data_IF_413078708326
#
_entry.id   IF_413078708326
#
_cell.length_a   1.000
_cell.length_b   1.000
_cell.length_c   1.000
_cell.angle_alpha   90.00
_cell.angle_beta   90.00
_cell.angle_gamma   90.00
#
_symmetry.space_group_name_H-M   'P 1'
#
loop_
_entity.id
_entity.type
_entity.pdbx_description
1 polymer ?
#
# COMPACT_ATOMS: atom_id res chain seq x y z
N UNK A 1 -3.44 -4.34 -11.26
CA UNK A 1 -2.74 -2.94 -9.85
C UNK A 1 -3.53 -3.74 -8.85
N UNK A 2 -2.18 -3.80 -7.75
CA UNK A 2 -2.88 -3.64 -6.76
C UNK A 2 -3.70 -2.79 -6.27
N UNK A 3 -4.29 -2.43 -4.88
CA UNK A 3 -5.26 -1.40 -4.69
C UNK A 3 -5.38 -1.32 -2.97
N UNK A 4 -5.23 -0.05 -2.67
CA UNK A 4 -5.27 0.13 -1.14
C UNK A 4 -6.60 1.12 -1.12
N UNK A 5 -7.43 0.71 -0.28
CA UNK A 5 -8.59 1.97 0.21
C UNK A 5 -8.35 2.54 1.04
N UNK A 6 -8.75 3.27 1.25
CA UNK A 6 -9.22 4.97 1.85
C UNK A 6 -10.00 4.50 2.87
N UNK A 7 -9.91 4.71 3.86
CA UNK A 7 -11.04 4.35 4.55
C UNK A 7 -10.76 5.38 5.87
N UNK A 8 -11.96 5.77 6.72
CA UNK A 8 -12.27 7.12 7.79
C UNK A 8 -13.21 6.74 8.31
N UNK A 9 -13.61 7.19 9.65
CA UNK A 9 -15.01 7.63 10.22
C UNK A 9 -15.50 8.74 9.18
N UNK A 10 -16.31 9.44 9.35
CA UNK A 10 -16.73 10.70 8.66
C UNK A 10 -16.31 11.92 9.11
N UNK A 11 -15.64 13.28 8.61
CA UNK A 11 -15.46 14.00 9.29
C UNK A 11 -13.87 14.47 9.56
N UNK A 12 -13.21 13.02 9.10
CA UNK A 12 -11.82 12.78 9.21
C UNK A 12 -10.71 13.35 8.31
N UNK A 13 -11.05 13.94 7.07
CA UNK A 13 -10.58 14.48 6.06
C UNK A 13 -10.24 13.54 4.54
N UNK A 14 -10.51 12.11 4.84
CA UNK A 14 -10.83 11.04 3.74
C UNK A 14 -11.14 11.46 2.65
N UNK A 15 -11.89 11.87 2.04
CA UNK A 15 -12.20 12.59 0.54
C UNK A 15 -11.32 13.61 -0.09
N UNK A 16 -10.93 14.38 1.14
CA UNK A 16 -10.04 15.74 0.55
C UNK A 16 -8.68 14.98 0.64
N UNK A 17 -7.91 14.26 1.50
CA UNK A 17 -6.82 12.92 1.20
C UNK A 17 -7.46 12.60 -0.75
N UNK A 18 -8.05 12.00 -0.48
CA UNK A 18 -8.21 11.05 -2.13
C UNK A 18 -8.25 11.83 -3.17
N UNK A 19 -8.66 13.09 -2.83
CA UNK A 19 -8.84 14.15 -4.37
C UNK A 19 -7.67 14.76 -4.12
N UNK A 20 -6.84 14.91 -2.92
CA UNK A 20 -5.28 15.29 -3.07
C UNK A 20 -4.58 14.73 -3.88
N UNK A 21 -5.05 13.19 -3.55
CA UNK A 21 -3.75 12.06 -4.20
C UNK A 21 -4.02 12.09 -5.78
N UNK A 22 -5.05 12.36 -5.99
CA UNK A 22 -5.68 11.73 -7.46
C UNK A 22 -5.43 13.17 -8.29
N UNK A 23 -5.56 14.15 -8.11
CA UNK A 23 -5.59 15.28 -8.37
C UNK A 23 -4.08 15.95 -8.93
N UNK A 24 -2.66 15.63 -7.99
CA UNK A 24 -1.41 15.62 -7.91
C UNK A 24 -0.85 14.43 -9.13
N UNK A 25 -1.92 13.39 -9.15
CA UNK A 25 -0.91 12.12 -10.18
C UNK A 25 -1.81 12.06 -11.36
N UNK A 26 -2.79 12.76 -11.46
CA UNK A 26 -3.92 12.19 -12.61
C UNK A 26 -3.17 12.59 -14.37
N UNK A 27 -2.17 13.63 -14.26
CA UNK A 27 -1.85 13.98 -15.23
C UNK A 27 -0.95 12.81 -16.40
N UNK A 28 0.14 11.98 -15.22
CA UNK A 28 0.92 10.71 -15.35
C UNK A 28 -0.16 9.96 -15.69
N UNK A 29 -1.26 9.31 -15.25
CA UNK A 29 -1.89 8.20 -15.38
C UNK A 29 -2.30 8.01 -16.72
N UNK A 30 -2.42 8.71 -17.98
CA UNK A 30 -2.53 9.18 -19.14
C UNK A 30 -1.45 7.72 -19.90
N UNK A 31 -0.45 7.69 -19.35
CA UNK A 31 0.45 6.78 -20.20
C UNK A 31 0.78 5.28 -19.32
N UNK A 32 -0.50 5.18 -18.54
CA UNK A 32 -0.91 3.52 -18.15
C UNK A 32 -2.37 3.11 -19.32
N UNK A 33 -2.04 2.25 -20.25
CA UNK A 33 -2.87 1.61 -20.80
C UNK A 33 -4.01 0.79 -19.90
N UNK A 34 -5.03 0.91 -20.43
CA UNK A 34 -6.17 -0.21 -19.67
C UNK A 34 -7.03 0.57 -18.14
N UNK A 35 -6.73 1.21 -17.83
CA UNK A 35 -7.33 2.18 -16.77
C UNK A 35 -8.70 2.60 -17.07
N UNK A 36 -9.88 1.83 -16.29
CA UNK A 36 -11.17 2.42 -16.50
C UNK A 36 -11.08 3.36 -15.45
N UNK A 37 -12.32 4.39 -15.74
CA UNK A 37 -12.27 5.58 -15.35
C UNK A 37 -13.70 5.67 -14.59
N UNK A 38 -13.53 4.78 -13.03
CA UNK A 38 -14.53 5.01 -11.86
C UNK A 38 -13.92 6.27 -11.24
N UNK A 39 -15.18 6.61 -10.39
CA UNK A 39 -15.18 8.24 -9.62
C UNK A 39 -14.56 7.67 -8.42
N UNK A 40 -14.38 6.93 -8.18
CA UNK A 40 -14.09 6.79 -6.74
C UNK A 40 -12.41 5.69 -6.39
N UNK A 41 -11.44 5.41 -7.69
CA UNK A 41 -10.71 4.82 -8.19
C UNK A 41 -9.40 5.94 -8.78
N UNK A 42 -8.46 5.70 -8.13
CA UNK A 42 -7.10 6.54 -8.72
C UNK A 42 -6.27 6.33 -9.02
N UNK A 43 -5.01 6.32 -10.03
CA UNK A 43 -4.12 5.47 -10.30
C UNK A 43 -3.01 6.93 -10.04
N UNK A 44 -2.31 6.44 -8.93
CA UNK A 44 -1.14 7.24 -8.55
C UNK A 44 0.07 6.77 -8.34
N UNK A 45 1.28 7.61 -9.21
CA UNK A 45 2.57 7.35 -9.44
C UNK A 45 3.13 7.16 -8.27
N UNK A 46 4.26 6.30 -7.67
CA UNK A 46 4.89 5.73 -6.62
C UNK A 46 6.23 6.95 -6.43
N UNK A 47 6.63 8.07 -6.10
CA UNK A 47 7.60 8.78 -6.32
C UNK A 47 9.00 8.12 -5.73
N UNK A 48 9.76 8.23 -7.15
CA UNK A 48 11.21 7.77 -6.65
C UNK A 48 12.34 8.32 -7.21
N UNK A 49 13.20 8.58 -7.01
CA UNK A 49 14.13 9.80 -7.06
C UNK A 49 14.97 9.32 -7.64
N UNK A 50 15.79 7.65 -7.86
CA UNK A 50 15.96 7.48 -8.91
C UNK A 50 16.06 7.73 -9.93
N UNK A 51 14.73 7.74 -10.68
CA UNK A 51 14.28 8.19 -12.27
C UNK A 51 15.14 9.02 -12.89
N UNK A 52 15.18 10.30 -11.77
CA UNK A 52 15.79 11.70 -12.51
C UNK A 52 17.40 10.89 -12.93
N UNK A 53 18.32 10.21 -12.05
CA UNK A 53 19.63 9.72 -12.53
C UNK A 53 19.42 9.06 -13.47
N UNK A 54 18.49 7.89 -13.54
CA UNK A 54 18.91 7.06 -14.86
C UNK A 54 17.86 7.60 -15.78
N UNK A 55 17.21 8.37 -15.93
CA UNK A 55 16.78 9.51 -17.26
C UNK A 55 18.28 10.51 -17.72
N UNK A 56 19.38 10.67 -16.70
CA UNK A 56 20.10 11.72 -17.11
C UNK A 56 21.32 10.41 -17.71
N UNK A 57 20.95 9.09 -16.83
CA UNK A 57 22.29 7.98 -17.59
C UNK A 57 22.13 7.73 -19.35
N UNK A 58 20.54 7.31 -18.84
CA UNK A 58 19.71 6.54 -20.46
C UNK A 58 19.85 8.05 -21.40
N UNK A 59 20.09 9.23 -20.91
CA UNK A 59 19.71 10.19 -22.02
C UNK A 59 18.34 10.38 -22.67
N UNK A 60 17.61 9.74 -22.16
CA UNK A 60 16.03 10.08 -22.76
C UNK A 60 15.37 10.69 -21.92
N UNK A 61 14.17 11.36 -22.48
CA UNK A 61 13.04 12.00 -22.01
C UNK A 61 11.90 11.39 -21.59
N UNK A 62 11.94 10.10 -21.93
CA UNK A 62 10.84 9.42 -21.37
C UNK A 62 10.51 8.56 -20.50
N UNK A 63 10.57 8.87 -19.21
CA UNK A 63 9.98 8.29 -17.86
C UNK A 63 9.18 7.72 -17.70
N UNK A 64 8.98 6.54 -16.73
CA UNK A 64 7.77 5.96 -16.59
C UNK A 64 7.89 5.28 -15.14
N UNK A 65 7.43 5.92 -14.17
CA UNK A 65 7.42 5.83 -12.80
C UNK A 65 6.53 4.27 -12.12
N UNK A 66 6.98 3.95 -11.48
CA UNK A 66 5.80 2.45 -10.68
C UNK A 66 4.59 3.54 -10.70
N UNK A 67 3.25 2.63 -10.19
CA UNK A 67 1.91 2.92 -9.78
C UNK A 67 1.00 2.02 -8.95
N UNK A 68 0.38 2.74 -8.05
CA UNK A 68 -1.02 2.09 -7.17
C UNK A 68 -2.37 2.40 -7.60
N UNK A 69 -3.14 1.58 -7.57
CA UNK A 69 -4.63 2.00 -7.64
C UNK A 69 -4.83 2.52 -5.96
N UNK A 70 -5.39 3.95 -5.73
CA UNK A 70 -6.22 4.40 -4.43
C UNK A 70 -7.54 4.08 -4.69
N UNK A 71 -8.34 4.03 -3.86
CA UNK A 71 -9.42 3.43 -3.86
C UNK A 71 -10.46 4.62 -2.57
N UNK A 72 -11.61 5.35 -2.70
CA UNK A 72 -12.10 5.92 -2.06
C UNK A 72 -13.07 5.20 -1.34
N UNK A 73 -13.03 4.26 -0.24
CA UNK A 73 -14.13 3.54 0.45
C UNK A 73 -15.17 4.50 1.39
N UNK A 74 -16.72 4.57 1.00
CA UNK A 74 -17.44 5.29 1.73
C UNK A 74 -17.00 5.48 3.22
N UNK A 75 -16.99 6.43 3.93
CA UNK A 75 -17.07 6.46 5.17
C UNK A 75 -17.86 5.16 6.30
N UNK A 76 -17.39 4.57 6.80
CA UNK A 76 -17.97 3.74 7.88
C UNK A 76 -19.01 4.69 9.04
N UNK A 77 -20.29 4.03 8.77
CA UNK A 77 -21.37 4.64 9.79
C UNK A 77 -21.24 3.16 10.94
N UNK A 78 -21.32 3.18 12.36
CA UNK A 78 -21.36 2.53 13.26
C UNK A 78 -22.37 1.14 12.91
N UNK A 79 -22.49 0.15 13.16
CA UNK A 79 -23.45 -0.85 13.06
C UNK A 79 -22.69 -1.26 11.61
N UNK A 80 -22.28 -1.06 10.73
CA UNK A 80 -22.27 -1.67 9.01
C UNK A 80 -22.35 -2.93 9.64
N UNK A 81 -21.93 -3.84 10.24
CA UNK A 81 -21.99 -5.13 10.23
C UNK A 81 -22.83 -5.78 10.56
N UNK A 82 -23.78 -4.90 10.99
CA UNK A 82 -25.66 -5.35 11.41
C UNK A 82 -26.64 -5.64 9.99
N UNK A 83 -25.64 -5.18 9.19
CA UNK A 83 -26.31 -5.81 7.44
C UNK A 83 -27.61 -5.11 7.05
N UNK A 84 -27.70 -3.41 7.08
CA UNK A 84 -28.30 -2.43 6.49
C UNK A 84 -27.80 -1.40 5.82
N UNK A 85 -27.51 -1.42 4.23
CA UNK A 85 -27.88 -0.54 3.18
C UNK A 85 -26.18 0.02 2.80
N UNK A 86 -25.56 0.84 3.48
CA UNK A 86 -24.53 1.23 2.90
C UNK A 86 -23.03 0.53 3.72
N UNK A 87 -23.61 -0.11 5.10
CA UNK A 87 -22.60 -0.86 5.57
C UNK A 87 -22.40 -2.31 5.04
N UNK A 88 -22.92 -2.90 4.29
CA UNK A 88 -22.70 -3.74 3.36
C UNK A 88 -21.64 -3.18 2.23
N UNK A 89 -21.80 -2.27 1.51
CA UNK A 89 -21.23 -1.79 0.37
C UNK A 89 -19.82 -1.62 1.05
N UNK A 90 -19.70 -0.54 2.10
CA UNK A 90 -18.42 -0.54 2.28
C UNK A 90 -17.66 -2.04 3.01
N UNK A 91 -18.31 -2.67 3.73
CA UNK A 91 -17.37 -3.99 3.90
C UNK A 91 -16.87 -4.91 2.08
N UNK A 92 -17.76 -5.04 1.64
CA UNK A 92 -17.51 -5.17 0.35
C UNK A 92 -16.63 -4.47 -0.27
N UNK A 93 -16.38 -3.41 -0.47
CA UNK A 93 -15.26 -2.43 -1.18
C UNK A 93 -13.85 -2.65 -0.60
N UNK A 94 -13.69 -2.81 1.11
CA UNK A 94 -12.73 -3.83 1.57
C UNK A 94 -12.03 -4.80 0.76
N UNK A 95 -12.93 -6.08 0.82
CA UNK A 95 -13.18 -7.20 0.06
C UNK A 95 -12.05 -6.91 -0.90
N UNK A 96 -12.34 -6.14 -1.60
CA UNK A 96 -11.73 -5.56 -3.39
C UNK A 96 -10.13 -5.18 -3.11
N UNK A 97 -9.36 -4.78 -2.29
CA UNK A 97 -8.68 -3.94 -1.87
C UNK A 97 -7.63 -4.89 -1.50
N UNK A 98 -6.12 -4.59 -1.59
CA UNK A 98 -5.18 -5.41 -1.26
C UNK A 98 -4.73 -4.76 -0.15
N UNK A 99 -4.56 -3.51 0.64
CA UNK A 99 -4.23 -3.19 1.75
C UNK A 99 -4.99 -2.17 2.12
N UNK A 100 -5.15 -1.36 3.51
CA UNK A 100 -5.94 -0.95 3.47
C UNK A 100 -5.07 0.71 4.60
N UNK A 101 -5.74 1.95 4.26
CA UNK A 101 -4.99 3.26 4.47
C UNK A 101 -5.82 3.61 5.28
N UNK A 102 -6.19 3.66 6.68
CA UNK A 102 -6.97 4.17 7.50
C UNK A 102 -6.19 5.67 7.90
N UNK A 103 -7.74 6.81 7.55
CA UNK A 103 -7.31 8.05 7.81
C UNK A 103 -7.94 8.23 9.21
N UNK A 104 -7.28 8.98 10.15
CA UNK A 104 -7.19 9.32 11.33
C UNK A 104 -7.02 10.21 11.97
N UNK A 105 -8.01 11.20 12.04
CA UNK A 105 -8.02 12.89 12.90
C UNK A 105 -7.67 13.09 14.01
N UNK A 106 -6.69 13.55 13.98
CA UNK A 106 -5.49 14.29 15.05
C UNK A 106 -4.84 15.43 14.96
N UNK A 107 -6.76 16.38 15.20
CA UNK A 107 -6.46 17.86 14.99
C UNK A 107 -7.84 18.03 15.61
N UNK A 108 -8.36 19.12 16.34
CA UNK A 108 -9.66 20.02 16.92
C UNK A 108 -9.79 21.03 15.95
N UNK A 109 -10.54 21.12 15.92
CA UNK A 109 -11.31 21.87 14.52
C UNK A 109 -13.04 22.23 15.21
N UNK A 110 -13.43 23.53 15.72
CA UNK A 110 -14.44 23.67 16.07
C UNK A 110 -15.44 23.72 14.95
N UNK A 111 -15.05 23.84 13.79
CA UNK A 111 -15.96 23.86 12.32
C UNK A 111 -16.44 22.89 12.21
N UNK A 112 -15.91 22.04 12.38
CA UNK A 112 -15.59 20.17 11.77
C UNK A 112 -16.03 19.22 13.03
N UNK A 113 -17.60 19.22 12.95
CA UNK A 113 -18.08 18.16 13.74
C UNK A 113 -17.91 16.43 14.00
N UNK A 114 -17.37 16.18 15.04
CA UNK A 114 -16.70 14.76 15.35
C UNK A 114 -17.88 14.06 15.62
N UNK A 115 -18.30 12.65 14.99
CA UNK A 115 -19.01 11.52 15.13
C UNK A 115 -19.35 11.44 16.64
N UNK A 116 -18.24 11.19 17.47
CA UNK A 116 -18.46 11.29 18.61
C UNK A 116 -18.55 12.13 19.73
N UNK A 117 -18.46 13.35 19.69
CA UNK A 117 -18.66 14.79 20.08
C UNK A 117 -17.18 15.31 20.73
N UNK A 118 -15.66 14.12 20.72
CA UNK A 118 -14.74 14.59 21.21
C UNK A 118 -13.57 13.86 20.43
N UNK A 119 -12.71 13.73 20.46
CA UNK A 119 -11.41 13.66 19.49
C UNK A 119 -10.51 12.62 19.82
N UNK A 120 -11.39 11.26 19.55
CA UNK A 120 -9.84 10.56 20.33
C UNK A 120 -9.82 9.49 18.91
N UNK A 121 -8.48 9.61 19.05
CA UNK A 121 -8.12 8.99 17.41
C UNK A 121 -7.97 7.12 17.71
N UNK A 122 -7.42 6.62 18.96
CA UNK A 122 -7.26 5.29 19.39
C UNK A 122 -9.19 4.49 19.34
N UNK A 123 -9.75 5.46 20.17
CA UNK A 123 -11.30 5.00 19.67
C UNK A 123 -11.74 4.67 18.29
N UNK A 124 -11.41 5.86 17.30
CA UNK A 124 -11.79 6.10 16.49
C UNK A 124 -11.13 4.69 15.46
N UNK A 125 -10.07 4.27 15.64
CA UNK A 125 -9.25 3.33 14.71
C UNK A 125 -9.82 2.02 15.26
N UNK A 126 -10.24 1.73 17.09
CA UNK A 126 -10.99 0.71 17.44
C UNK A 126 -12.47 0.50 16.80
N UNK A 127 -13.50 1.48 16.92
CA UNK A 127 -14.21 1.40 15.91
C UNK A 127 -14.68 0.78 14.75
N UNK A 128 -13.80 1.24 14.18
CA UNK A 128 -13.47 0.60 12.59
C UNK A 128 -13.18 -0.86 12.51
N UNK A 129 -11.79 -0.99 13.49
CA UNK A 129 -11.84 -2.25 13.59
C UNK A 129 -12.73 -3.50 14.04
N UNK A 130 -13.41 -2.58 15.21
CA UNK A 130 -14.70 -3.42 15.46
C UNK A 130 -15.44 -4.36 14.51
N UNK A 131 -16.00 -3.42 13.68
CA UNK A 131 -16.79 -3.65 12.46
C UNK A 131 -16.07 -4.83 11.45
N UNK A 132 -14.99 -4.13 11.14
CA UNK A 132 -14.14 -5.54 10.35
C UNK A 132 -13.72 -6.77 11.40
N UNK A 133 -13.98 -6.76 12.55
CA UNK A 133 -13.85 -8.22 13.32
C UNK A 133 -15.17 -8.74 13.55
N UNK A 134 -16.36 -8.02 13.50
CA UNK A 134 -17.69 -8.28 13.70
C UNK A 134 -17.91 -9.55 12.22
N UNK A 135 -17.50 -8.40 10.82
CA UNK A 135 -17.64 -8.84 9.60
C UNK A 135 -17.16 -10.38 9.80
N UNK A 136 -15.62 -10.49 10.05
CA UNK A 136 -15.13 -11.58 9.93
C UNK A 136 -15.49 -13.04 10.93
N UNK A 137 -16.03 -12.56 11.81
CA UNK A 137 -16.62 -13.79 12.75
C UNK A 137 -17.34 -14.35 12.37
N UNK A 138 -18.58 -13.65 11.86
CA UNK A 138 -19.39 -14.47 10.64
C UNK A 138 -18.95 -15.09 10.04
N UNK A 139 -18.40 -14.97 9.22
CA UNK A 139 -17.22 -15.47 7.87
C UNK A 139 -16.85 -16.65 8.65
N UNK A 140 -15.96 -16.67 9.95
CA UNK A 140 -15.05 -17.65 10.70
C UNK A 140 -16.10 -18.53 10.98
N UNK A 141 -17.34 -18.49 11.59
CA UNK A 141 -17.99 -18.95 12.48
C UNK A 141 -18.60 -20.18 11.58
N UNK A 142 -19.49 -19.87 10.30
CA UNK A 142 -20.31 -19.98 9.46
C UNK A 142 -19.56 -21.00 8.66
N UNK A 143 -18.05 -20.85 8.16
CA UNK A 143 -17.23 -21.82 7.81
C UNK A 143 -16.23 -23.08 8.63
N UNK A 144 -16.41 -22.31 10.28
CA UNK A 144 -16.15 -23.47 11.00
C UNK A 144 -16.99 -24.97 11.08
N UNK A 145 -18.46 -24.20 11.01
CA UNK A 145 -20.05 -24.99 11.10
C UNK A 145 -19.96 -26.35 10.11
N UNK A 146 -18.98 -25.82 8.74
CA UNK A 146 -19.17 -26.61 7.71
C UNK A 146 -18.17 -27.35 8.19
N UNK A 147 -16.88 -27.15 8.24
CA UNK A 147 -15.79 -27.74 8.42
C UNK A 147 -15.68 -28.74 9.96
N UNK A 148 -16.68 -28.69 10.51
CA UNK A 148 -16.56 -29.50 11.47
C UNK A 148 -17.11 -30.82 11.07
N UNK A 149 -18.08 -31.02 10.63
CA UNK A 149 -19.05 -32.07 9.48
C UNK A 149 -17.55 -32.68 8.66
N UNK A 150 -16.68 -31.93 8.10
CA UNK A 150 -16.14 -32.58 7.26
C UNK A 150 -14.76 -33.53 7.77
N UNK A 151 -14.78 -32.65 8.79
CA UNK A 151 -13.49 -32.98 9.94
C UNK A 151 -14.02 -34.44 10.58
N UNK A 152 -15.29 -34.51 11.05
CA UNK A 152 -15.49 -35.84 11.14
C UNK A 152 -15.93 -36.75 10.50
N UNK A 153 -15.43 -36.58 9.20
CA UNK A 153 -15.67 -37.60 7.93
C UNK A 153 -13.79 -38.17 7.78
N UNK A 154 -13.03 -37.51 8.36
CA UNK A 154 -11.73 -38.05 8.27
C UNK A 154 -10.89 -37.12 7.51
N UNK A 155 -11.53 -35.74 6.81
CA UNK A 155 -10.57 -35.25 6.44
C UNK A 155 -9.69 -34.29 6.74
N UNK A 156 -8.33 -34.54 6.69
CA UNK A 156 -7.44 -33.83 7.03
C UNK A 156 -7.03 -32.61 6.49
N UNK A 157 -8.01 -31.78 5.43
CA UNK A 157 -7.43 -30.62 5.50
C UNK A 157 -8.90 -29.41 6.23
N UNK A 158 -9.62 -30.55 6.04
CA UNK A 158 -11.03 -29.66 7.02
C UNK A 158 -10.51 -29.42 8.46
N UNK A 159 -9.47 -30.46 9.07
CA UNK A 159 -9.28 -30.59 10.22
C UNK A 159 -8.17 -29.14 10.51
N UNK A 160 -6.84 -28.73 9.27
CA UNK A 160 -6.14 -27.96 9.69
C UNK A 160 -7.00 -26.66 9.57
N UNK A 161 -7.79 -26.63 8.69
CA UNK A 161 -7.90 -25.46 7.56
C UNK A 161 -9.11 -25.23 9.18
N UNK A 162 -9.63 -25.80 9.97
CA UNK A 162 -10.59 -25.37 11.07
C UNK A 162 -9.63 -25.32 12.50
N UNK A 163 -8.60 -25.55 12.63
CA UNK A 163 -7.15 -25.20 13.43
C UNK A 163 -7.05 -23.70 12.66
N UNK A 164 -6.73 -23.65 11.73
CA UNK A 164 -6.13 -22.32 11.63
C UNK A 164 -7.60 -20.83 12.06
N UNK A 165 -8.87 -21.35 11.57
CA UNK A 165 -9.57 -20.69 11.80
C UNK A 165 -10.05 -20.35 13.41
N UNK A 166 -9.59 -21.21 14.32
CA UNK A 166 -9.96 -21.80 15.20
C UNK A 166 -9.26 -20.24 16.20
N UNK A 167 -7.60 -20.29 15.90
CA UNK A 167 -7.05 -18.98 16.31
C UNK A 167 -7.28 -17.80 16.46
N UNK A 168 -7.85 -17.32 14.49
CA UNK A 168 -8.57 -16.54 14.24
C UNK A 168 -9.89 -15.87 15.29
N UNK A 169 -11.04 -16.86 15.06
CA UNK A 169 -11.69 -16.75 16.09
C UNK A 169 -11.49 -16.44 17.45
N UNK A 170 -10.34 -16.68 17.88
CA UNK A 170 -9.99 -16.55 19.63
C UNK A 170 -9.57 -15.43 19.67
N UNK A 171 -8.47 -14.67 18.33
CA UNK A 171 -8.27 -13.33 18.29
C UNK A 171 -9.49 -12.34 18.29
N UNK A 172 -10.19 -12.60 17.52
CA UNK A 172 -11.43 -11.66 17.35
C UNK A 172 -12.34 -11.44 18.79
N UNK A 173 -12.33 -12.65 19.16
CA UNK A 173 -13.12 -12.95 20.48
C UNK A 173 -12.43 -11.88 21.59
N UNK A 174 -11.39 -12.08 21.34
CA UNK A 174 -10.08 -11.37 22.77
C UNK A 174 -10.55 -9.28 22.45
N UNK A 175 -11.02 -9.25 20.78
CA UNK A 175 -10.84 -7.69 20.64
C UNK A 175 -9.59 -7.47 19.76
N UNK A 176 -9.04 -8.63 19.02
CA UNK A 176 -7.60 -8.83 18.28
C UNK A 176 -8.03 -8.61 16.89
N UNK A 177 -7.60 -7.93 16.17
CA UNK A 177 -8.39 -8.56 14.66
C UNK A 177 -7.69 -9.17 14.03
N UNK A 178 -7.37 -10.02 12.98
CA UNK A 178 -6.67 -11.18 12.41
C UNK A 178 -5.46 -10.84 12.13
N UNK A 179 -4.99 -9.65 11.30
CA UNK A 179 -3.32 -9.54 11.26
C UNK A 179 -2.63 -9.77 12.22
N UNK A 180 -3.09 -9.61 13.80
CA UNK A 180 -2.28 -9.75 14.44
C UNK A 180 -1.95 -11.40 15.14
N UNK A 181 -2.70 -12.59 13.90
CA UNK A 181 -2.27 -13.57 14.65
C UNK A 181 -1.22 -14.12 13.92
N UNK A 182 -0.31 -14.98 14.34
CA UNK A 182 0.73 -15.08 14.27
C UNK A 182 0.54 -16.65 13.85
N UNK A 183 0.35 -16.32 12.11
CA UNK A 183 0.64 -18.05 11.38
C UNK A 183 1.71 -18.16 10.89
N UNK A 184 1.74 -19.81 10.52
CA UNK A 184 3.22 -19.77 9.66
C UNK A 184 2.85 -19.62 8.00
N UNK A 185 3.71 -19.84 7.49
CA UNK A 185 3.69 -19.66 5.77
C UNK A 185 2.59 -20.34 4.95
N UNK A 186 2.41 -21.98 5.95
CA UNK A 186 1.58 -22.78 5.38
C UNK A 186 0.06 -22.63 5.96
N UNK A 187 0.01 -21.93 7.20
CA UNK A 187 -1.67 -21.36 7.86
C UNK A 187 -1.74 -20.14 7.15
N UNK A 188 -1.43 -19.34 6.74
CA UNK A 188 -1.54 -18.04 6.41
C UNK A 188 -2.25 -18.45 4.59
N UNK A 189 -1.42 -19.85 3.82
CA UNK A 189 -1.86 -19.98 2.35
C UNK A 189 -3.34 -21.29 3.20
N UNK A 190 -3.90 -21.63 4.04
CA UNK A 190 -5.13 -21.99 4.80
C UNK A 190 -6.08 -20.77 4.89
N UNK A 191 -5.59 -19.99 5.32
CA UNK A 191 -6.63 -18.39 5.31
C UNK A 191 -6.57 -17.15 4.77
N UNK A 192 -6.00 -17.49 3.34
CA UNK A 192 -6.02 -16.59 2.56
C UNK A 192 -7.32 -16.95 1.73
N UNK A 193 -7.95 -17.77 1.48
CA UNK A 193 -9.26 -17.93 0.59
C UNK A 193 -10.44 -17.65 1.44
N UNK A 194 -10.07 -16.98 2.80
CA UNK A 194 -11.41 -16.89 3.61
C UNK A 194 -11.52 -14.75 3.18
N UNK A 195 -10.39 -14.30 2.86
CA UNK A 195 -10.49 -12.89 2.30
C UNK A 195 -10.85 -11.77 3.42
N UNK A 196 -10.35 -12.43 4.94
CA UNK A 196 -10.85 -11.64 5.70
C UNK A 196 -10.44 -10.27 5.76
N UNK A 197 -11.20 -9.07 6.76
CA UNK A 197 -11.23 -7.92 6.44
C UNK A 197 -10.03 -7.23 7.34
N UNK A 198 -10.01 -7.93 8.45
CA UNK A 198 -9.46 -7.53 9.97
C UNK A 198 -7.89 -8.15 9.54
N UNK A 199 -7.64 -8.99 8.54
CA UNK A 199 -5.97 -9.46 7.95
C UNK A 199 -5.88 -8.71 6.72
N UNK A 200 -6.21 -7.19 6.70
CA UNK A 200 -5.86 -6.66 5.69
C UNK A 200 -4.68 -6.20 5.90
N UNK A 201 -3.24 -6.19 5.44
CA UNK A 201 -2.20 -5.15 5.78
C UNK A 201 -2.87 -3.41 5.84
N UNK A 202 -2.53 -2.87 6.91
CA UNK A 202 -2.54 -1.23 7.27
C UNK A 202 -2.35 -0.34 7.59
N UNK A 203 -1.80 0.67 7.21
CA UNK A 203 -1.34 1.42 7.51
C UNK A 203 -2.59 2.68 7.62
N UNK A 204 -1.67 3.72 9.07
CA UNK A 204 -2.60 4.37 9.61
C UNK A 204 -1.97 6.60 9.14
N UNK A 205 -3.15 7.04 8.34
CA UNK A 205 -2.61 8.17 7.80
C UNK A 205 -2.99 9.27 9.45
N UNK A 206 -2.54 9.94 9.79
CA UNK A 206 -2.88 10.97 10.80
C UNK A 206 -2.42 11.90 10.39
N UNK A 207 -3.85 12.46 9.72
CA UNK A 207 -4.21 13.82 9.89
C UNK A 207 -4.47 14.85 10.91
N UNK A 208 -3.44 15.73 10.58
CA UNK A 208 -3.49 17.11 11.78
C UNK A 208 -3.72 18.25 10.65
N UNK A 209 -3.42 19.26 11.66
CA UNK A 209 -3.81 20.95 11.19
C UNK A 209 -2.13 21.39 10.06
N UNK A 210 -2.60 22.21 9.56
CA UNK A 210 -1.27 22.82 8.91
C UNK A 210 -0.25 23.49 9.96
N UNK A 211 -0.79 23.78 11.01
CA UNK A 211 -0.52 24.71 12.09
C UNK A 211 0.94 23.41 12.81
N UNK A 212 0.20 22.38 13.07
CA UNK A 212 0.65 21.22 14.09
C UNK A 212 1.77 20.19 12.88
N UNK A 213 1.78 20.11 11.40
CA UNK A 213 2.72 19.70 10.93
C UNK A 213 3.82 19.52 11.25
N UNK A 214 4.43 20.69 11.25
CA UNK A 214 6.43 20.80 11.63
C UNK A 214 6.44 19.86 12.74
N UNK A 215 5.67 20.57 14.46
CA UNK A 215 5.52 19.40 15.15
C UNK A 215 5.19 18.22 15.53
N UNK A 216 4.74 17.38 14.47
CA UNK A 216 3.67 16.17 14.65
C UNK A 216 4.16 15.07 15.17
N UNK A 217 5.54 15.24 15.44
CA UNK A 217 6.15 13.97 16.07
C UNK A 217 5.80 14.12 18.10
N UNK A 218 5.39 15.66 17.68
CA UNK A 218 4.83 16.02 19.54
C UNK A 218 3.73 15.74 19.45
N UNK A 219 2.79 15.88 18.74
CA UNK A 219 1.34 16.11 18.87
C UNK A 219 1.00 14.86 19.36
N UNK A 220 0.51 15.31 20.78
CA UNK A 220 -0.30 14.19 21.53
C UNK A 220 -1.18 13.08 21.27
N UNK A 221 -1.80 13.45 19.99
CA UNK A 221 -2.82 12.70 19.13
C UNK A 221 -1.92 11.50 18.42
N UNK A 222 -1.12 12.30 17.46
CA UNK A 222 -0.44 11.44 16.61
C UNK A 222 0.42 10.38 17.84
N UNK A 223 1.44 10.72 18.79
CA UNK A 223 1.81 10.31 19.54
C UNK A 223 1.15 9.03 20.60
N UNK A 224 -0.28 9.22 20.94
CA UNK A 224 -1.18 8.11 20.71
C UNK A 224 -1.43 7.11 19.72
N UNK A 225 -1.55 7.66 18.49
CA UNK A 225 -2.08 6.62 17.77
C UNK A 225 -0.84 5.69 17.05
N UNK A 226 0.27 6.18 17.15
CA UNK A 226 1.76 5.46 16.72
C UNK A 226 1.79 4.60 17.66
N UNK A 227 1.56 4.91 19.62
CA UNK A 227 1.70 4.12 20.13
C UNK A 227 0.71 2.81 19.94
N UNK A 228 -0.30 3.10 20.09
CA UNK A 228 -1.67 1.75 19.86
C UNK A 228 -0.85 1.16 18.48
N UNK A 229 -0.67 1.96 17.54
CA UNK A 229 -0.82 1.52 16.26
C UNK A 229 0.76 -0.01 16.80
N UNK A 230 1.79 0.38 16.77
CA UNK A 230 3.02 -0.25 17.01
C UNK A 230 2.45 -1.27 18.35
N UNK A 231 2.27 -1.15 19.27
CA UNK A 231 2.25 -2.18 20.55
C UNK A 231 0.77 -3.11 20.11
N UNK A 232 0.07 -3.14 19.86
CA UNK A 232 -1.45 -3.22 19.54
C UNK A 232 -1.65 -3.89 18.22
N UNK A 233 -1.00 -3.51 17.20
CA UNK A 233 -1.38 -4.13 15.52
C UNK A 233 -0.16 -4.19 14.88
N UNK A 234 0.98 -3.88 15.56
CA UNK A 234 2.59 -4.33 14.79
C UNK A 234 2.28 -3.26 13.32
N UNK A 235 1.88 -2.33 13.32
CA UNK A 235 1.75 -1.23 12.05
C UNK A 235 1.74 -0.17 11.92
N UNK A 236 2.07 0.50 11.08
CA UNK A 236 2.98 2.35 10.82
C UNK A 236 2.01 3.10 10.90
N UNK A 237 2.59 4.47 11.42
CA UNK A 237 1.69 5.43 11.34
C UNK A 237 2.44 6.65 10.49
N UNK A 238 1.80 7.06 9.56
CA UNK A 238 2.75 8.49 9.04
C UNK A 238 1.72 9.21 9.18
N UNK A 239 2.32 10.42 9.35
CA UNK A 239 1.62 12.11 9.41
C UNK A 239 1.00 12.62 8.27
N UNK A 240 0.25 13.57 7.83
CA UNK A 240 -0.27 14.12 6.42
C UNK A 240 -1.28 15.16 7.15
N UNK A 241 -1.23 16.24 6.23
CA UNK A 241 -2.09 17.05 6.61
C UNK A 241 -2.92 16.88 4.84
N UNK A 242 -4.12 16.93 5.16
CA UNK A 242 -5.24 16.75 4.13
C UNK A 242 -5.60 17.99 3.25
N UNK A 243 -5.17 19.07 4.30
CA UNK A 243 -5.53 20.63 3.62
C UNK A 243 -4.22 20.99 3.11
N UNK A 244 -2.97 21.13 3.34
CA UNK A 244 -2.17 21.27 3.10
C UNK A 244 -2.02 20.23 1.59
N UNK A 245 -1.90 18.90 1.49
CA UNK A 245 -1.94 18.39 0.45
C UNK A 245 -2.83 18.86 -0.58
N UNK A 246 -3.78 19.36 -0.57
CA UNK A 246 -5.06 19.85 -1.08
C UNK A 246 -4.43 21.26 -1.54
N UNK A 247 -3.78 22.01 -0.55
CA UNK A 247 -3.23 23.58 -1.33
C UNK A 247 -1.88 22.93 -2.33
N UNK A 248 -1.23 22.07 -2.45
CA UNK A 248 0.29 21.66 -2.77
C UNK A 248 -0.62 21.07 -4.94
N UNK A 249 -1.52 20.70 -4.79
CA UNK A 249 -1.98 20.40 -6.21
C UNK A 249 -2.07 21.54 -6.98
N UNK A 250 -2.48 22.36 -6.45
CA UNK A 250 -2.39 23.68 -7.29
C UNK A 250 -1.62 24.86 -7.99
N UNK A 251 -0.01 24.34 -7.25
CA UNK A 251 1.09 24.77 -7.42
C UNK A 251 2.24 23.93 -8.13
N UNK A 252 2.93 24.70 -8.61
CA UNK A 252 4.15 24.28 -9.53
C UNK A 252 4.96 23.79 -8.67
N UNK A 253 5.89 22.29 -9.07
CA UNK A 253 6.70 21.47 -8.24
C UNK A 253 7.82 22.35 -7.89
N UNK A 254 8.19 23.37 -7.96
CA UNK A 254 9.26 24.25 -7.16
C UNK A 254 8.68 25.30 -6.43
N UNK A 255 7.62 25.62 -6.35
CA UNK A 255 6.64 26.50 -5.68
C UNK A 255 6.35 25.13 -4.48
N UNK A 256 5.74 24.63 -4.38
CA UNK A 256 5.53 23.14 -3.57
C UNK A 256 6.61 22.88 -2.77
N UNK A 257 8.14 22.48 -3.46
CA UNK A 257 8.85 22.49 -2.64
C UNK A 257 9.65 23.21 -1.85
N UNK A 258 9.22 24.72 -2.32
CA UNK A 258 9.99 26.12 -1.43
C UNK A 258 8.23 26.02 -0.41
N UNK A 259 6.99 25.75 -0.67
CA UNK A 259 6.28 26.29 0.30
C UNK A 259 6.01 25.01 1.47
N UNK A 260 6.52 23.44 1.35
CA UNK A 260 7.21 22.88 2.35
C UNK A 260 8.35 22.95 3.44
N UNK A 261 9.22 23.55 2.97
CA UNK A 261 10.40 23.93 3.15
C UNK A 261 10.03 25.11 4.00
N UNK A 262 8.85 26.29 3.97
CA UNK A 262 8.29 26.92 4.67
C UNK A 262 7.70 26.56 6.16
N UNK A 263 6.90 25.17 5.55
CA UNK A 263 6.29 24.76 6.91
C UNK A 263 6.90 24.08 7.48
N UNK A 264 8.50 24.06 7.26
CA UNK A 264 9.47 22.85 8.34
C UNK A 264 9.49 21.86 7.93
N UNK A 265 8.92 21.46 6.77
CA UNK A 265 8.64 19.85 5.95
C UNK A 265 9.60 19.68 5.23
N UNK A 266 10.32 18.11 5.38
CA UNK A 266 11.14 17.82 4.11
C UNK A 266 10.22 17.31 2.88
N UNK A 267 9.21 16.69 3.05
CA UNK A 267 8.36 16.15 2.16
C UNK A 267 7.05 16.30 2.25
N UNK A 268 6.44 16.17 1.04
CA UNK A 268 5.00 16.17 1.04
C UNK A 268 4.71 14.61 1.88
N UNK A 269 3.55 14.60 2.86
CA UNK A 269 2.70 13.58 3.60
C UNK A 269 2.30 12.44 2.46
N UNK A 270 1.84 12.91 1.34
CA UNK A 270 0.98 12.04 0.52
C UNK A 270 2.13 11.18 -0.20
N UNK A 271 3.34 11.72 -0.39
CA UNK A 271 4.65 11.02 -0.61
C UNK A 271 5.17 9.64 -0.39
N UNK A 272 4.86 10.30 0.90
CA UNK A 272 5.34 9.39 2.35
C UNK A 272 4.36 8.25 2.26
N UNK A 273 3.27 8.84 2.46
CA UNK A 273 2.23 7.76 2.91
C UNK A 273 1.88 6.56 1.69
N UNK A 274 2.08 7.19 -0.08
CA UNK A 274 2.37 6.47 -1.14
C UNK A 274 3.09 5.46 -1.18
N UNK A 275 4.63 5.93 -0.72
CA UNK A 275 5.93 4.99 -0.78
C UNK A 275 5.74 3.66 0.69
N UNK A 276 5.16 4.20 2.10
CA UNK A 276 4.90 3.23 3.19
C UNK A 276 3.67 1.94 2.41
N UNK A 277 2.77 2.31 1.69
CA UNK A 277 1.69 1.37 1.22
C UNK A 277 2.41 0.58 0.46
N UNK A 278 2.97 1.45 -0.55
CA UNK A 278 3.90 0.56 -1.39
C UNK A 278 4.79 -0.67 -1.16
N UNK A 279 5.21 -0.38 0.08
CA UNK A 279 6.36 -1.17 0.68
C UNK A 279 5.39 -2.16 1.87
N UNK A 280 3.93 -1.86 2.10
CA UNK A 280 3.29 -2.75 3.20
C UNK A 280 2.51 -3.84 2.50
N UNK A 281 2.29 -3.52 0.95
CA UNK A 281 2.22 -4.46 0.14
C UNK A 281 3.08 -5.49 -0.45
N UNK A 282 4.66 -5.55 -0.21
CA UNK A 282 5.85 -6.20 0.23
C UNK A 282 5.99 -5.91 -1.02
N UNK A 283 5.89 -4.47 -2.17
CA UNK A 283 6.38 -3.99 -3.44
C UNK A 283 7.50 -3.75 -3.23
N UNK A 284 8.44 -4.08 -4.51
CA UNK A 284 9.45 -3.70 -4.59
C UNK A 284 10.12 -2.42 -6.04
N UNK A 285 10.93 -2.39 -6.54
CA UNK A 285 11.27 -1.71 -7.89
C UNK A 285 12.24 -2.20 -8.35
N UNK A 286 12.03 -2.87 -9.87
CA UNK A 286 13.41 -2.44 -10.74
C UNK A 286 13.36 -2.06 -12.15
N UNK A 287 14.64 -1.49 -12.37
CA UNK A 287 14.22 -0.65 -13.62
C UNK A 287 14.89 -1.33 -14.81
N UNK A 288 14.16 -1.02 -16.06
CA UNK A 288 14.48 -0.84 -17.31
C UNK A 288 14.99 0.95 -17.84
N UNK A 289 16.09 0.83 -18.41
CA UNK A 289 17.23 2.16 -18.63
C UNK A 289 17.29 1.77 -20.21
N UNK A 290 16.56 2.75 -20.72
CA UNK A 290 17.78 2.16 -22.06
C UNK A 290 17.34 3.89 -23.14
N UNK A 291 17.80 4.63 -24.36
CA UNK A 291 17.51 5.36 -24.97
C UNK A 291 16.32 5.64 -25.47
N UNK A 292 15.19 4.87 -25.46
CA UNK A 292 14.15 4.95 -25.54
C UNK A 292 12.70 5.21 -24.40
N UNK A 293 13.17 4.53 -23.13
CA UNK A 293 12.84 5.25 -22.15
C UNK A 293 13.35 4.51 -20.87
N UNK A 294 13.19 5.35 -19.68
CA UNK A 294 13.45 4.65 -18.28
C UNK A 294 12.28 4.73 -17.59
N UNK A 295 11.95 2.93 -17.25
CA UNK A 295 10.98 2.86 -16.64
C UNK A 295 11.26 2.06 -15.42
N UNK A 296 10.16 2.34 -14.11
CA UNK A 296 10.13 1.75 -12.67
C UNK A 296 8.99 0.64 -13.10
N UNK A 297 9.35 -0.80 -12.57
CA UNK A 297 7.82 -1.83 -12.77
C UNK A 297 7.89 -2.62 -11.46
N UNK A 298 6.92 -2.30 -11.02
CA UNK A 298 6.74 -3.21 -9.83
C UNK A 298 6.72 -4.83 -9.58
N UNK A 299 7.25 -5.33 -8.64
CA UNK A 299 7.42 -6.83 -8.23
C UNK A 299 7.21 -7.01 -6.52
N UNK A 300 6.81 -8.06 -6.34
CA UNK A 300 6.86 -8.31 -5.05
C UNK A 300 8.18 -8.55 -4.66
N UNK A 301 8.30 -8.56 -3.41
CA UNK A 301 9.70 -9.11 -2.22
C UNK A 301 10.20 -10.16 -2.87
N UNK A 302 11.22 -10.97 -3.36
CA UNK A 302 11.38 -12.33 -3.36
C UNK A 302 11.39 -13.09 -4.90
N UNK A 303 10.50 -12.08 -5.83
CA UNK A 303 10.42 -12.61 -6.99
C UNK A 303 12.08 -12.60 -7.63
N UNK A 304 11.67 -13.84 -8.48
CA UNK A 304 12.78 -14.34 -9.11
C UNK A 304 12.89 -13.50 -10.59
N UNK A 305 14.39 -13.42 -11.49
CA UNK A 305 14.57 -12.83 -12.25
C UNK A 305 13.15 -13.38 -13.85
N UNK A 306 12.94 -14.30 -13.44
CA UNK A 306 11.82 -14.82 -14.61
C UNK A 306 10.57 -14.09 -14.38
N UNK A 307 9.94 -14.25 -13.10
CA UNK A 307 8.73 -13.54 -12.78
C UNK A 307 9.06 -12.17 -12.78
N UNK A 308 10.02 -11.69 -12.47
CA UNK A 308 10.23 -9.67 -12.90
C UNK A 308 9.80 -9.69 -14.49
N UNK A 309 10.60 -10.26 -15.24
CA UNK A 309 10.50 -10.70 -16.79
C UNK A 309 8.77 -10.70 -17.18
N UNK A 310 8.83 -11.13 -16.57
CA UNK A 310 6.50 -11.57 -17.29
C UNK A 310 6.06 -10.29 -16.13
N UNK A 311 6.25 -9.68 -15.71
CA UNK A 311 5.52 -8.15 -15.40
C UNK A 311 5.61 -7.21 -16.46
N UNK A 312 6.47 -7.63 -17.58
CA UNK A 312 6.71 -6.72 -18.56
C UNK A 312 5.92 -7.15 -20.03
N UNK A 313 5.91 -8.25 -19.96
CA UNK A 313 5.30 -9.60 -20.88
C UNK A 313 5.32 -11.20 -20.81
N UNK A 314 4.41 -11.90 -20.88
CA UNK A 314 3.96 -13.07 -20.39
C UNK A 314 5.05 -14.10 -21.24
N UNK A 315 5.76 -13.78 -22.61
CA UNK A 315 6.32 -14.44 -23.32
C UNK A 315 8.11 -14.23 -22.95
N UNK A 316 8.23 -12.97 -22.00
CA UNK A 316 9.88 -12.85 -21.41
C UNK A 316 10.02 -13.81 -20.26
N UNK A 317 8.83 -14.01 -19.70
CA UNK A 317 9.04 -15.42 -18.35
C UNK A 317 9.47 -16.59 -19.11
N UNK A 318 8.17 -16.97 -19.98
CA UNK A 318 8.45 -17.98 -20.60
C UNK A 318 9.82 -18.45 -21.50
N UNK A 319 9.95 -17.45 -22.07
CA UNK A 319 11.26 -17.57 -23.28
C UNK A 319 12.71 -16.88 -22.32
N UNK A 320 12.34 -16.76 -21.10
CA UNK A 320 13.67 -16.48 -20.30
C UNK A 320 14.86 -16.93 -20.19
N UNK A 321 16.39 -16.55 -20.79
CA UNK A 321 17.14 -17.06 -20.90
C UNK A 321 18.10 -16.58 -19.03
N UNK A 322 18.18 -15.22 -19.35
CA UNK A 322 19.13 -14.61 -18.52
C UNK A 322 18.70 -13.08 -18.05
N UNK A 323 19.05 -12.22 -17.53
CA UNK A 323 19.00 -11.09 -17.11
C UNK A 323 20.74 -10.24 -16.75
N UNK A 324 20.43 -9.47 -17.80
CA UNK A 324 21.59 -8.37 -18.03
C UNK A 324 21.67 -7.66 -16.38
N UNK A 325 22.42 -7.82 -15.66
CA UNK A 325 21.95 -6.58 -14.06
C UNK A 325 23.14 -6.14 -13.61
N UNK A 326 22.75 -4.41 -13.31
CA UNK A 326 23.60 -3.74 -12.71
C UNK A 326 22.22 -2.92 -11.46
N UNK A 327 23.08 -3.04 -10.13
CA UNK A 327 22.55 -2.20 -8.97
C UNK A 327 22.22 -0.74 -9.71
N UNK A 328 21.13 0.04 -9.15
CA UNK A 328 21.19 1.54 -9.65
C UNK A 328 22.39 2.14 -9.17
N UNK A 329 22.89 2.32 -7.38
CA UNK A 329 23.92 2.66 -6.79
C UNK A 329 25.51 2.35 -7.73
N UNK A 330 25.40 1.29 -8.04
CA UNK A 330 26.98 0.77 -9.26
C UNK A 330 26.90 1.84 -10.40
N UNK A 331 25.64 1.73 -11.02
CA UNK A 331 25.44 2.65 -12.34
C UNK A 331 25.52 4.00 -12.34
N UNK A 332 25.16 4.60 -10.99
CA UNK A 332 25.34 6.09 -10.89
C UNK A 332 26.87 6.00 -10.72
N UNK A 333 27.44 5.50 -9.87
CA UNK A 333 28.51 5.93 -9.39
C UNK A 333 29.52 5.48 -10.98
N UNK A 334 28.97 4.45 -11.35
CA UNK A 334 29.78 4.36 -13.07
C UNK A 334 29.24 5.68 -14.41
N UNK A 335 28.39 5.81 -13.96
CA UNK A 335 28.01 7.23 -14.73
C UNK A 335 27.42 6.39 -16.31
N UNK A 336 27.50 5.43 -16.79
CA UNK A 336 27.15 4.56 -17.96
C UNK A 336 27.23 2.78 -17.34
N UNK A 337 26.35 1.96 -18.67
CA UNK A 337 26.36 0.82 -18.88
C UNK A 337 27.58 0.35 -19.11
N UNK A 338 28.67 1.12 -20.10
CA UNK A 338 30.01 0.99 -20.30
C UNK A 338 30.98 0.94 -18.98
N UNK A 339 30.93 1.82 -18.55
CA UNK A 339 32.38 1.49 -17.28
C UNK A 339 31.74 0.44 -16.11
N UNK A 340 30.23 0.32 -16.08
CA UNK A 340 29.85 -0.59 -15.21
C UNK A 340 30.54 -1.78 -15.60
N UNK A 341 30.41 -2.31 -16.92
CA UNK A 341 30.74 -3.52 -17.70
C UNK A 341 32.13 -3.52 -17.32
N UNK A 342 33.21 -2.71 -17.87
CA UNK A 342 34.66 -2.48 -17.79
C UNK A 342 35.10 -2.78 -16.26
N UNK A 343 34.45 -2.09 -15.40
CA UNK A 343 34.37 -2.67 -14.11
C UNK A 343 34.11 -3.91 -13.28
N UNK A 344 33.63 -4.67 -14.12
CA UNK A 344 32.90 -5.85 -13.46
C UNK A 344 31.43 -6.17 -12.40
N UNK A 345 30.95 -5.11 -12.55
CA UNK A 345 29.42 -4.70 -12.03
C UNK A 345 28.18 -4.72 -12.99
N UNK A 346 28.63 -5.58 -13.85
CA UNK A 346 27.28 -5.77 -14.76
C UNK A 346 27.31 -7.07 -15.04
N UNK A 347 26.38 -7.76 -14.40
CA UNK A 347 26.48 -9.02 -13.64
C UNK A 347 25.53 -9.99 -14.85
N UNK A 348 25.37 -11.32 -15.35
CA UNK A 348 24.44 -12.33 -15.81
C UNK A 348 23.73 -13.04 -14.69
N UNK A 349 22.08 -12.62 -14.76
CA UNK A 349 21.77 -13.50 -13.54
C UNK A 349 21.11 -14.41 -14.03
N UNK A 350 21.00 -15.68 -13.47
CA UNK A 350 19.87 -16.62 -13.74
C UNK A 350 18.39 -16.78 -13.55
N UNK A 351 17.62 -17.87 -13.95
CA UNK A 351 16.40 -18.02 -13.27
C UNK A 351 16.02 -17.77 -12.15
N UNK A 352 17.37 -18.39 -11.26
CA UNK A 352 17.35 -18.46 -10.11
C UNK A 352 17.32 -17.03 -9.08
N UNK A 353 18.46 -16.09 -9.73
CA UNK A 353 18.07 -14.73 -9.24
C UNK A 353 16.83 -14.08 -8.45
N UNK A 354 17.29 -13.60 -7.41
CA UNK A 354 15.88 -12.67 -6.29
C UNK A 354 16.47 -11.50 -7.30
N UNK A 355 15.20 -10.66 -7.58
CA UNK A 355 15.61 -9.08 -8.14
C UNK A 355 15.96 -8.24 -6.69
N UNK A 356 16.45 -7.68 -6.76
CA UNK A 356 17.01 -6.45 -5.46
C UNK A 356 16.22 -5.17 -5.99
N UNK A 357 15.54 -4.39 -4.56
CA UNK A 357 15.04 -3.24 -5.12
C UNK A 357 16.24 -2.39 -6.13
N UNK A 358 15.90 -1.55 -6.64
CA UNK A 358 16.94 -0.87 -7.10
C UNK A 358 18.09 -1.32 -8.78
N UNK A 359 17.56 -2.79 -8.56
CA UNK A 359 18.32 -3.70 -9.95
C UNK A 359 17.88 -2.74 -11.51
N UNK A 360 18.88 -2.15 -12.17
CA UNK A 360 18.25 -2.10 -13.54
C UNK A 360 18.72 -3.01 -14.62
N UNK A 361 17.40 -3.25 -14.91
CA UNK A 361 17.45 -4.99 -16.20
C UNK A 361 17.86 -5.05 -16.65
N UNK A 362 18.18 -5.66 -17.90
CA UNK A 362 17.74 -6.43 -19.14
C UNK A 362 17.74 -7.95 -19.61
N UNK A 363 16.37 -7.89 -19.77
CA UNK A 363 16.47 -9.44 -20.28
C UNK A 363 16.30 -9.96 -21.32
N UNK A 364 16.98 -10.95 -21.67
CA UNK A 364 17.27 -11.79 -22.67
C UNK A 364 16.25 -13.40 -22.64
N UNK A 365 15.73 -12.90 -23.52
CA UNK A 365 14.85 -14.42 -24.09
C UNK A 365 14.65 -14.68 -25.40
N UNK A 366 13.89 -15.84 -25.59
CA UNK A 366 13.49 -16.36 -27.18
C UNK A 366 12.30 -17.05 -27.10
N UNK A 367 11.53 -16.56 -27.84
CA UNK A 367 9.63 -17.10 -27.84
C UNK A 367 9.65 -18.11 -29.28
#
# INVERSE_FOLDING_TARGET
>A
MLRAGIVGLPNVGKSTLFNAITRTRNAEAANYPFCTIDPNVGIVTVPDARLAELKRIAKTNVVIPAAIEFVDIAGLVKGASQGEGLGNKFLTHIREVDAVVQVVRCFEDADVHHVSGTIDPVRDIEVINTELMLADLEVVQKRRERLAKDAKRGDKSAVAEDAVLGKVEAAINEGKPALTVKLTPEERLLSAPFFLLSDKPTIFACNVKESDLAGADTNPYVMKVREYVQTHLSCEAVVISAQIESDLVDLAPDEADAFLKELGVRESGIGVLIRSTYHLLGLQTYFTAGEKEVRAWTIHHGDTAPKAAGVIHSDFERGFIKAETVAYDDLVTCGSVAVAREKGLYRMEGKEYIVADGDVLLFKFNV
#
